data_IF_548274967574
#
_entry.id   IF_548274967574
#
_cell.length_a   1.000
_cell.length_b   1.000
_cell.length_c   1.000
_cell.angle_alpha   90.00
_cell.angle_beta   90.00
_cell.angle_gamma   90.00
#
_symmetry.space_group_name_H-M   'P 1'
#
loop_
_entity.id
_entity.type
_entity.pdbx_description
1 polymer ?
#
# COMPACT_ATOMS: atom_id res chain seq x y z
N UNK A 1 -18.17 -8.95 10.42
CA UNK A 1 -17.58 -8.36 9.33
C UNK A 1 -16.30 -8.07 10.10
N UNK A 2 -15.54 -9.00 9.74
CA UNK A 2 -13.76 -8.97 9.97
C UNK A 2 -13.36 -7.26 9.64
N UNK A 3 -12.46 -6.62 10.39
CA UNK A 3 -12.39 -5.56 10.16
C UNK A 3 -10.77 -5.16 9.33
N UNK A 4 -11.71 -4.52 7.99
CA UNK A 4 -10.54 -4.03 6.84
C UNK A 4 -9.24 -3.41 7.73
N UNK A 5 -7.99 -3.67 7.88
CA UNK A 5 -7.26 -2.92 7.64
C UNK A 5 -6.86 -1.80 7.00
N UNK A 6 -6.41 -0.48 7.26
CA UNK A 6 -5.65 0.34 6.25
C UNK A 6 -4.33 0.60 6.47
N UNK A 7 -3.02 0.38 5.92
CA UNK A 7 -1.55 0.62 6.09
C UNK A 7 -1.14 1.60 5.15
N UNK A 8 -0.51 2.61 5.83
CA UNK A 8 0.80 3.23 4.79
C UNK A 8 2.19 2.80 5.48
N UNK A 9 2.77 2.69 4.41
CA UNK A 9 4.17 1.92 4.07
C UNK A 9 4.96 2.51 3.34
N UNK A 10 5.97 2.90 3.81
CA UNK A 10 7.31 3.40 3.37
C UNK A 10 8.31 2.41 3.53
N UNK A 11 8.75 2.58 1.51
CA UNK A 11 9.53 1.46 1.13
C UNK A 11 10.99 1.66 -0.04
N UNK A 12 11.35 0.38 -0.34
CA UNK A 12 12.33 0.98 -1.06
C UNK A 12 12.06 1.06 -2.39
N UNK A 13 12.26 2.04 -3.54
CA UNK A 13 12.08 2.20 -4.28
C UNK A 13 13.04 1.04 -5.45
N UNK A 14 12.56 -0.14 -5.48
CA UNK A 14 13.70 -0.97 -6.76
C UNK A 14 14.49 -0.23 -7.81
N UNK A 15 13.43 0.48 -8.06
CA UNK A 15 13.70 1.22 -9.59
C UNK A 15 14.81 2.36 -9.52
N UNK A 16 14.91 2.76 -8.40
CA UNK A 16 15.53 4.31 -8.05
C UNK A 16 17.55 4.21 -7.75
N UNK A 17 18.09 4.86 -8.56
CA UNK A 17 19.49 4.75 -8.14
C UNK A 17 19.95 5.36 -7.19
N UNK A 18 19.09 5.84 -6.53
CA UNK A 18 19.22 6.80 -5.24
C UNK A 18 18.69 6.81 -4.04
N UNK A 19 18.37 5.62 -3.71
CA UNK A 19 17.77 4.87 -2.08
C UNK A 19 16.58 5.53 -2.25
N UNK A 20 15.59 5.84 -2.87
CA UNK A 20 14.08 7.12 -2.74
C UNK A 20 13.71 5.74 -2.44
N UNK A 21 12.60 6.98 -1.75
CA UNK A 21 11.68 5.68 -1.06
C UNK A 21 10.52 5.84 -1.81
N UNK A 22 9.23 4.61 -1.61
CA UNK A 22 8.09 5.15 -2.14
C UNK A 22 7.01 4.94 -0.99
N UNK A 23 5.63 6.08 -0.96
CA UNK A 23 4.91 5.44 -0.10
C UNK A 23 4.14 5.04 -0.63
N UNK A 24 3.40 3.94 -0.12
CA UNK A 24 1.77 3.44 -0.36
C UNK A 24 1.13 3.47 0.46
N UNK A 25 -0.08 3.45 0.29
CA UNK A 25 -1.18 3.31 1.04
C UNK A 25 -2.61 2.54 0.79
N UNK A 26 -2.94 1.13 1.29
CA UNK A 26 -3.92 0.43 0.45
C UNK A 26 -4.62 -0.32 1.50
N UNK A 27 -5.31 -1.41 1.26
CA UNK A 27 -5.70 -2.26 2.32
C UNK A 27 -5.12 -3.25 2.27
N UNK A 28 -4.68 -3.81 3.39
CA UNK A 28 -3.85 -4.79 3.94
C UNK A 28 -4.67 -6.31 3.30
N UNK A 29 -3.99 -7.22 2.48
CA UNK A 29 -4.90 -8.54 2.27
C UNK A 29 -4.20 -9.63 2.72
N UNK A 30 -3.21 -9.06 2.76
CA UNK A 30 -2.38 -10.45 4.02
C UNK A 30 -0.72 -9.97 4.05
N UNK A 31 -0.42 -10.51 5.01
CA UNK A 31 1.41 -10.07 5.81
C UNK A 31 1.44 -11.54 5.98
N UNK A 32 3.13 -11.65 5.37
CA UNK A 32 3.82 -13.04 5.90
C UNK A 32 5.37 -12.39 6.42
N UNK A 33 6.10 -13.16 6.97
CA UNK A 33 7.21 -12.93 7.17
C UNK A 33 8.18 -12.27 5.98
N UNK A 34 7.97 -12.35 5.02
CA UNK A 34 8.84 -12.16 4.18
C UNK A 34 8.09 -10.90 2.84
N UNK A 35 6.71 -10.72 2.82
CA UNK A 35 5.72 -9.53 2.19
C UNK A 35 5.03 -9.50 2.81
N UNK A 36 4.49 -8.16 2.76
CA UNK A 36 3.16 -7.56 2.71
C UNK A 36 2.30 -7.30 1.28
N UNK A 37 1.25 -7.84 1.27
CA UNK A 37 0.33 -7.28 -0.14
C UNK A 37 -0.86 -6.47 0.52
N UNK A 38 -1.09 -5.70 -0.06
CA UNK A 38 -1.67 -3.92 -0.31
C UNK A 38 -2.49 -4.05 -1.75
N UNK A 39 -4.24 -3.88 -1.22
CA UNK A 39 -5.10 -3.68 -2.59
C UNK A 39 -4.88 -2.29 -2.40
N UNK A 40 -4.34 -1.51 -3.49
CA UNK A 40 -4.30 0.07 -3.91
C UNK A 40 -5.82 0.88 -3.99
N UNK A 41 -6.20 1.43 -4.07
CA UNK A 41 -7.36 1.89 -4.32
C UNK A 41 -6.55 3.28 -5.16
N UNK A 42 -6.77 3.86 -6.53
CA UNK A 42 -6.24 5.26 -6.84
C UNK A 42 -7.46 5.42 -6.75
N UNK A 43 -7.40 6.83 -5.94
CA UNK A 43 -7.86 8.17 -5.99
C UNK A 43 -7.85 8.83 -7.33
N UNK A 44 -8.57 8.22 -8.41
CA UNK A 44 -8.54 9.79 -9.43
C UNK A 44 -9.38 10.71 -9.07
N UNK A 45 -8.82 11.69 -9.09
CA UNK A 45 -9.49 13.03 -8.49
C UNK A 45 -9.63 13.80 -9.89
N UNK A 46 -10.45 13.12 -10.52
CA UNK A 46 -11.05 13.81 -11.90
C UNK A 46 -12.86 13.40 -12.00
N UNK A 47 -13.68 14.27 -11.96
CA UNK A 47 -14.64 14.30 -12.47
C UNK A 47 -15.75 13.85 -10.80
N UNK A 48 -15.62 13.72 -9.65
CA UNK A 48 -16.98 13.68 -8.25
C UNK A 48 -17.84 12.14 -8.69
N UNK A 49 -16.94 11.27 -8.88
CA UNK A 49 -17.80 10.28 -8.34
C UNK A 49 -17.27 9.42 -7.51
N UNK A 50 -17.41 9.38 -6.55
CA UNK A 50 -16.83 8.20 -5.31
C UNK A 50 -17.05 6.75 -5.83
N UNK A 51 -16.62 6.34 -6.99
CA UNK A 51 -16.45 4.79 -7.05
C UNK A 51 -15.15 4.52 -7.05
N UNK A 52 -15.20 3.74 -5.82
CA UNK A 52 -13.62 2.44 -5.51
C UNK A 52 -13.69 2.01 -6.99
N UNK A 53 -12.40 2.28 -7.74
CA UNK A 53 -12.48 1.29 -8.79
C UNK A 53 -10.83 0.42 -8.08
N UNK A 54 -11.37 -0.77 -8.01
CA UNK A 54 -10.01 -1.78 -7.48
C UNK A 54 -8.96 -1.10 -8.39
N UNK A 55 -7.67 -0.56 -8.00
CA UNK A 55 -6.99 -0.63 -9.16
C UNK A 55 -5.64 -1.28 -8.70
N UNK A 56 -5.55 -2.08 -8.56
CA UNK A 56 -3.75 -2.96 -8.42
C UNK A 56 -3.75 -3.93 -7.07
N UNK A 57 -2.78 -4.83 -7.36
CA UNK A 57 -2.09 -4.91 -5.75
C UNK A 57 -0.75 -5.16 -5.75
N UNK A 58 -0.46 -4.47 -4.92
CA UNK A 58 0.82 -4.22 -4.15
C UNK A 58 1.68 -5.06 -3.58
N UNK A 59 2.46 -5.96 -3.97
CA UNK A 59 3.36 -7.18 -2.69
C UNK A 59 4.61 -6.18 -3.09
N UNK A 60 4.77 -6.06 -1.53
CA UNK A 60 6.32 -5.71 -0.91
C UNK A 60 6.66 -6.27 -0.28
N UNK A 61 8.38 -6.90 -0.57
CA UNK A 61 9.10 -8.00 0.33
C UNK A 61 9.25 -6.62 1.78
N UNK A 62 9.49 -7.74 2.90
CA UNK A 62 9.49 -6.79 4.24
C UNK A 62 10.80 -5.96 4.24
N UNK A 63 12.05 -6.77 3.81
CA UNK A 63 13.14 -6.18 3.49
C UNK A 63 13.17 -4.99 3.24
N UNK A 64 12.13 -4.62 2.34
CA UNK A 64 12.41 -3.13 1.45
C UNK A 64 11.82 -1.98 2.59
N UNK A 65 11.12 -2.56 3.05
CA UNK A 65 9.90 -1.85 4.11
C UNK A 65 10.73 -0.73 5.38
N UNK A 66 11.30 0.09 5.38
CA UNK A 66 11.75 1.16 6.42
C UNK A 66 10.55 1.05 7.28
N UNK A 67 9.14 1.87 6.97
CA UNK A 67 8.38 2.25 7.68
C UNK A 67 6.98 1.66 7.78
N UNK A 68 6.06 1.23 8.53
CA UNK A 68 4.15 0.96 8.14
C UNK A 68 3.98 1.28 9.21
N UNK A 69 2.55 1.92 8.96
CA UNK A 69 1.86 2.33 10.35
C UNK A 69 0.52 2.07 9.42
N UNK A 70 -0.28 1.82 10.45
CA UNK A 70 -1.79 1.60 10.38
C UNK A 70 -2.67 2.85 10.79
N UNK A 71 -3.30 2.98 9.81
CA UNK A 71 -4.21 4.28 9.55
C UNK A 71 -5.61 3.95 10.35
N UNK A 72 -6.06 4.56 11.29
CA UNK A 72 -7.04 4.40 11.85
C UNK A 72 -8.37 3.96 11.10
N UNK A 73 -9.08 2.46 11.69
CA UNK A 73 -9.84 2.20 10.19
C UNK A 73 -11.31 2.17 11.81
#
# INVERSE_FOLDING_TARGET
>A
MEKTLVVEVEWLDACSYDDSTVRSVGRLLSQTEDQIVLCRDFYQKDGGRDELEVSGVLCIPTKWIKNMRTLDA
#
